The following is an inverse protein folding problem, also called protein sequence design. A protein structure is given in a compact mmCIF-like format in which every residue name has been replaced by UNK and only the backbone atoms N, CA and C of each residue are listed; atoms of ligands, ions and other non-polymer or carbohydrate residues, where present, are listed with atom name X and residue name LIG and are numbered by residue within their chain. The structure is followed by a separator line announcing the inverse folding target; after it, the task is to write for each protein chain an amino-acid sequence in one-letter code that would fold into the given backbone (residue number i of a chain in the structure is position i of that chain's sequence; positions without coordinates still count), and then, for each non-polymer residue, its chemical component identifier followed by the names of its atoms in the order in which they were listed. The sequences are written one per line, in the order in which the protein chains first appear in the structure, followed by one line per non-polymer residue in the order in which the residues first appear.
data_IF_891818729396
#
_entry.id   IF_891818729396
#
_cell.length_a   1.000
_cell.length_b   1.000
_cell.length_c   1.000
_cell.angle_alpha   90.00
_cell.angle_beta   90.00
_cell.angle_gamma   90.00
#
_symmetry.space_group_name_H-M   'P 1'
#
loop_
_entity.id
_entity.type
_entity.pdbx_description
1 polymer ?
#
# COMPACT_ATOMS: atom_id res chain seq x y z
N UNK A 1 -5.37 -3.60 -8.26
CA UNK A 1 -4.42 -4.28 -6.91
C UNK A 1 -5.16 -3.65 -5.93
N UNK A 2 -5.59 -3.97 -4.94
CA UNK A 2 -6.72 -4.15 -3.79
C UNK A 2 -6.06 -3.20 -3.19
N UNK A 3 -6.47 -1.96 -2.44
CA UNK A 3 -6.31 -0.85 -1.88
C UNK A 3 -7.93 -0.30 -1.22
N UNK A 4 -7.89 0.09 -0.04
CA UNK A 4 -9.26 0.52 0.93
C UNK A 4 -8.40 2.00 1.47
N UNK A 5 -9.28 2.84 1.82
CA UNK A 5 -9.19 3.84 2.60
C UNK A 5 -10.03 3.87 3.63
N UNK A 6 -9.85 3.56 5.07
CA UNK A 6 -10.60 3.19 5.87
C UNK A 6 -10.57 4.26 7.26
N UNK A 7 -11.62 4.72 7.56
CA UNK A 7 -11.98 5.28 9.18
C UNK A 7 -11.36 4.64 10.18
N UNK A 8 -11.58 3.13 10.10
CA UNK A 8 -11.47 2.16 11.36
C UNK A 8 -11.54 1.02 10.18
N UNK A 9 -10.16 0.12 10.45
CA UNK A 9 -9.67 -0.79 9.94
C UNK A 9 -10.62 -2.11 10.58
N UNK A 10 -11.14 -2.53 10.28
CA UNK A 10 -11.91 -3.60 10.28
C UNK A 10 -11.68 -4.82 9.96
N UNK A 11 -12.33 -5.90 9.98
CA UNK A 11 -11.73 -7.32 9.82
C UNK A 11 -12.52 -7.78 8.36
N UNK A 12 -13.70 -6.98 7.94
CA UNK A 12 -14.28 -7.29 6.43
C UNK A 12 -13.45 -6.32 5.74
N UNK A 13 -13.38 -4.92 5.77
CA UNK A 13 -12.44 -4.21 5.42
C UNK A 13 -11.20 -4.87 4.60
N UNK A 14 -10.43 -5.20 5.43
CA UNK A 14 -9.24 -5.78 5.49
C UNK A 14 -9.22 -7.08 4.24
N UNK A 15 -10.27 -7.79 4.37
CA UNK A 15 -10.58 -9.30 4.05
C UNK A 15 -10.88 -8.39 2.45
N UNK A 16 -11.72 -7.79 2.50
CA UNK A 16 -12.32 -6.90 0.52
C UNK A 16 -10.88 -6.76 0.21
N UNK A 17 -9.94 -5.82 0.61
CA UNK A 17 -8.39 -5.54 0.34
C UNK A 17 -7.75 -7.01 -0.33
N UNK A 18 -7.63 -8.24 0.71
CA UNK A 18 -7.52 -9.27 -0.06
C UNK A 18 -8.22 -10.04 -0.82
N UNK A 19 -9.60 -10.06 -1.43
CA UNK A 19 -10.41 -10.84 -1.96
C UNK A 19 -10.21 -10.02 -3.64
N UNK A 20 -10.02 -8.67 -3.30
CA UNK A 20 -9.72 -8.01 -5.02
C UNK A 20 -8.00 -7.87 -5.26
N UNK A 21 -6.97 -8.27 -4.23
CA UNK A 21 -5.62 -8.06 -4.48
C UNK A 21 -5.42 -9.69 -5.11
N UNK A 22 -4.34 -9.33 -6.20
CA UNK A 22 -3.66 -10.50 -6.83
C UNK A 22 -3.57 -11.44 -5.53
N UNK A 23 -3.34 -13.06 -5.79
CA UNK A 23 -3.08 -14.51 -4.85
C UNK A 23 -2.22 -14.05 -4.98
N UNK A 24 -1.23 -14.48 -3.59
CA UNK A 24 0.07 -14.81 -3.31
C UNK A 24 0.01 -16.44 -2.41
N UNK A 25 1.10 -16.96 -2.27
CA UNK A 25 1.50 -18.28 -1.75
C UNK A 25 1.49 -18.00 -0.37
N UNK A 26 1.90 -16.71 -0.28
CA UNK A 26 2.74 -16.29 1.18
C UNK A 26 2.47 -14.79 1.39
N UNK A 27 1.63 -14.41 2.16
CA UNK A 27 1.30 -13.24 2.85
C UNK A 27 1.70 -13.01 4.75
N UNK A 28 2.50 -11.61 4.40
CA UNK A 28 3.50 -11.68 5.58
C UNK A 28 2.52 -10.13 6.28
N UNK A 29 2.79 -9.73 7.29
CA UNK A 29 2.11 -8.55 7.98
C UNK A 29 2.98 -8.26 9.29
N UNK A 30 2.64 -6.92 9.41
CA UNK A 30 3.45 -6.48 11.06
C UNK A 30 2.49 -7.00 12.25
N UNK A 31 1.70 -8.32 12.15
CA UNK A 31 0.85 -8.80 12.98
C UNK A 31 -0.34 -8.05 13.80
N UNK A 32 -1.14 -7.24 13.09
CA UNK A 32 -2.49 -6.97 14.10
C UNK A 32 -3.52 -7.88 13.58
N UNK A 33 -4.45 -7.84 14.97
CA UNK A 33 -4.90 -8.94 15.32
C UNK A 33 -6.40 -9.71 14.08
N UNK A 34 -6.58 -8.43 13.09
CA UNK A 34 -7.69 -9.13 12.51
C UNK A 34 -6.88 -10.09 11.22
N UNK A 35 -5.55 -9.81 11.09
CA UNK A 35 -4.87 -10.70 9.83
C UNK A 35 -4.77 -12.38 10.14
N UNK A 36 -4.98 -12.40 11.29
CA UNK A 36 -4.94 -14.10 11.79
C UNK A 36 -6.40 -14.98 11.26
N UNK A 37 -6.88 -13.56 11.51
CA UNK A 37 -8.58 -14.51 10.82
C UNK A 37 -9.32 -14.49 9.69
N UNK A 38 -8.15 -13.78 8.53
CA UNK A 38 -8.65 -13.51 7.18
C UNK A 38 -8.30 -15.00 6.43
N UNK A 39 -9.28 -15.19 5.48
CA UNK A 39 -8.98 -16.09 4.26
C UNK A 39 -8.06 -15.44 3.32
N UNK A 40 -6.99 -16.26 3.23
CA UNK A 40 -6.10 -16.17 2.46
C UNK A 40 -6.21 -16.32 0.98
N UNK A 41 -7.37 -17.34 0.37
CA UNK A 41 -7.25 -18.08 -1.10
C UNK A 41 -6.40 -19.28 -1.35
N UNK A 42 -6.32 -20.01 0.28
CA UNK A 42 -5.31 -20.98 0.24
C UNK A 42 -3.83 -20.48 0.33
N UNK A 43 -3.23 -19.43 0.39
CA UNK A 43 -2.36 -18.88 0.66
C UNK A 43 -1.49 -19.07 2.27
N UNK A 44 -0.63 -18.94 2.35
CA UNK A 44 -0.04 -19.00 4.08
C UNK A 44 -0.02 -17.85 4.40
N UNK A 45 -0.46 -17.46 5.78
CA UNK A 45 -0.09 -16.60 6.82
C UNK A 45 1.05 -16.49 7.74
N UNK A 46 1.49 -15.50 7.47
CA UNK A 46 2.64 -15.53 9.11
C UNK A 46 3.02 -14.08 9.39
N UNK A 47 3.41 -14.11 10.61
CA UNK A 47 3.73 -12.44 10.96
C UNK A 47 5.37 -12.53 10.74
N UNK A 48 5.76 -11.30 10.31
CA UNK A 48 7.34 -11.02 10.29
C UNK A 48 8.04 -11.10 11.18
N UNK A 49 8.76 -12.33 11.53
CA UNK A 49 9.64 -12.21 13.06
C UNK A 49 10.82 -11.55 12.32
N UNK A 50 11.00 -10.99 13.44
CA UNK A 50 12.49 -9.80 13.67
C UNK A 50 12.71 -9.16 12.63
N UNK A 51 11.23 -8.61 11.62
CA UNK A 51 10.97 -7.29 11.04
C UNK A 51 11.86 -7.59 9.73
N UNK A 52 12.62 -8.35 9.88
CA UNK A 52 13.47 -8.89 8.16
C UNK A 52 12.71 -8.34 6.99
N UNK A 53 11.19 -8.96 7.25
CA UNK A 53 10.14 -9.12 5.80
C UNK A 53 9.69 -7.33 5.24
N UNK A 54 9.99 -6.79 7.15
CA UNK A 54 9.09 -5.65 6.76
C UNK A 54 9.98 -4.26 5.84
N UNK A 55 10.83 -4.63 5.98
CA UNK A 55 11.85 -3.11 5.13
C UNK A 55 11.03 -2.59 3.97
N UNK A 56 10.42 -3.81 3.03
CA UNK A 56 9.66 -3.23 2.25
C UNK A 56 8.52 -2.37 2.48
N UNK A 57 7.76 -2.94 3.59
CA UNK A 57 6.94 -2.22 3.79
C UNK A 57 6.84 -0.34 4.61
N UNK A 58 7.98 -0.61 5.40
CA UNK A 58 8.55 0.84 5.93
C UNK A 58 9.10 1.75 4.50
N UNK A 59 9.68 1.42 3.81
CA UNK A 59 10.10 2.14 2.51
C UNK A 59 9.02 2.49 1.68
N UNK A 60 8.02 1.35 1.58
CA UNK A 60 6.36 1.79 1.37
C UNK A 60 5.91 3.06 1.57
N UNK A 61 5.71 2.65 3.35
CA UNK A 61 5.09 3.90 3.38
C UNK A 61 6.38 4.87 3.64
N UNK A 62 7.80 5.14 4.22
CA UNK A 62 8.09 6.61 3.65
C UNK A 62 8.13 7.06 2.13
N UNK A 63 8.03 6.53 1.37
CA UNK A 63 7.60 6.74 -0.06
C UNK A 63 6.05 7.23 -0.21
N UNK A 64 5.17 6.66 0.52
CA UNK A 64 3.80 7.63 0.71
C UNK A 64 3.90 8.37 1.45
N UNK A 65 4.64 8.67 2.60
CA UNK A 65 5.02 10.03 3.49
C UNK A 65 5.95 11.25 2.87
N UNK A 66 6.54 10.67 1.49
CA UNK A 66 7.88 11.43 0.83
C UNK A 66 6.62 12.19 -0.02
N UNK A 67 5.97 11.55 -0.88
CA UNK A 67 4.94 12.19 -2.12
C UNK A 67 3.64 13.21 -1.44
N UNK A 68 2.86 12.38 -0.29
CA UNK A 68 2.28 12.81 0.38
C UNK A 68 2.63 13.52 1.65
N UNK A 69 3.17 14.15 1.95
CA UNK A 69 4.08 15.34 3.12
C UNK A 69 2.83 15.39 3.64
N UNK A 70 1.31 15.66 4.04
CA UNK A 70 0.61 15.97 5.12
C UNK A 70 0.52 14.16 5.68
N UNK A 71 0.62 13.19 5.34
CA UNK A 71 0.76 12.16 5.75
C UNK A 71 2.02 12.09 6.83
N UNK A 72 2.61 12.70 6.57
CA UNK A 72 4.41 13.07 7.50
C UNK A 72 4.05 13.73 8.39
N UNK A 73 3.37 14.59 8.80
CA UNK A 73 3.41 15.74 9.40
C UNK A 73 2.20 15.81 10.20
N UNK A 74 1.85 15.14 12.27
CA UNK A 74 0.95 15.61 12.60
C UNK A 74 -0.01 17.33 13.02
N UNK A 75 0.77 18.23 12.21
CA UNK A 75 0.11 19.41 12.36
C UNK A 75 0.49 20.01 11.05
N UNK A 76 -0.16 21.02 10.85
CA UNK A 76 -0.20 22.09 9.63
C UNK A 76 -0.59 21.79 8.11
N UNK A 77 -1.01 20.47 7.84
CA UNK A 77 -1.35 20.18 6.13
C UNK A 77 -2.75 19.10 6.34
N UNK A 78 -3.88 20.27 6.17
CA UNK A 78 -5.24 19.42 6.39
C UNK A 78 -5.67 18.76 5.13
N UNK A 79 -6.40 18.27 4.63
CA UNK A 79 -6.88 18.19 3.37
C UNK A 79 -8.15 18.85 3.24
N UNK A 80 -8.22 19.87 2.50
CA UNK A 80 -9.94 20.34 2.07
C UNK A 80 -10.90 19.85 2.44
N UNK A 81 -10.78 18.34 2.20
CA UNK A 81 -11.63 17.44 2.45
C UNK A 81 -11.47 16.27 2.83
N UNK A 82 -12.07 14.82 3.25
CA UNK A 82 -11.40 13.40 3.44
C UNK A 82 -11.22 13.16 1.35
N UNK A 83 -11.96 13.43 0.91
CA UNK A 83 -12.32 12.92 -0.71
C UNK A 83 -11.13 13.53 -0.97
N UNK A 84 -10.64 14.86 -1.04
CA UNK A 84 -9.39 15.31 -1.78
C UNK A 84 -8.27 14.25 -1.15
N UNK A 85 -8.24 13.70 0.15
CA UNK A 85 -7.16 12.59 0.58
C UNK A 85 -6.81 11.29 -0.45
N UNK A 86 -8.10 10.89 -0.16
CA UNK A 86 -9.03 9.89 -0.67
C UNK A 86 -8.15 10.06 -2.46
N UNK A 87 -8.71 10.67 -2.82
CA UNK A 87 -8.17 10.87 -4.45
C UNK A 87 -6.69 10.95 -4.28
N UNK A 88 -6.08 11.65 -3.74
CA UNK A 88 -4.39 11.80 -3.28
C UNK A 88 -3.74 10.01 -3.23
N UNK A 89 -4.44 9.71 -2.26
CA UNK A 89 -4.08 7.88 -2.27
C UNK A 89 -4.43 6.77 -3.56
N UNK A 90 -5.60 7.39 -4.01
CA UNK A 90 -5.84 6.54 -5.01
C UNK A 90 -4.81 7.22 -6.28
N UNK A 91 -4.26 7.84 -7.00
CA UNK A 91 -3.20 8.52 -7.81
C UNK A 91 -2.00 7.81 -7.03
N UNK A 92 -1.61 7.90 -5.70
CA UNK A 92 -0.30 7.17 -5.52
C UNK A 92 -0.06 5.81 -5.55
N UNK A 93 -1.28 5.49 -5.14
CA UNK A 93 -1.50 3.67 -5.23
C UNK A 93 -1.79 3.34 -6.82
N UNK A 94 -2.14 3.89 -7.66
CA UNK A 94 -2.04 3.94 -8.55
C UNK A 94 -0.52 3.99 -9.47
N UNK A 95 0.02 4.95 -9.13
CA UNK A 95 1.21 4.96 -9.87
C UNK A 95 2.32 4.50 -9.47
N UNK A 96 2.11 3.95 -7.97
CA UNK A 96 3.08 3.15 -6.88
C UNK A 96 2.84 1.90 -8.02
N UNK A 97 1.45 1.03 -7.63
CA UNK A 97 1.34 0.18 -8.29
C UNK A 97 1.68 -0.79 -9.69
N UNK A 98 1.49 0.66 -10.53
CA UNK A 98 2.49 0.57 -11.80
C UNK A 98 3.49 0.67 -12.11
N UNK A 99 4.40 1.46 -11.19
CA UNK A 99 5.99 0.98 -10.69
C UNK A 99 6.67 -0.24 -10.48
N UNK A 100 5.32 -0.79 -9.52
CA UNK A 100 5.77 -2.45 -8.92
C UNK A 100 5.96 -3.32 -10.27
N UNK A 101 4.37 -3.00 -11.20
CA UNK A 101 5.14 -4.17 -12.18
C UNK A 101 5.87 -3.72 -13.47
N UNK A 102 6.28 -2.63 -13.47
CA UNK A 102 7.40 -2.08 -14.28
C UNK A 102 8.86 -2.83 -14.08
N UNK A 103 9.05 -2.36 -12.78
CA UNK A 103 10.38 -2.86 -11.68
C UNK A 103 10.58 -4.45 -12.15
N UNK A 104 8.85 -5.24 -11.68
CA UNK A 104 9.13 -6.96 -12.71
C UNK A 104 9.79 -6.77 -13.56
N UNK A 105 9.10 -6.54 -14.37
CA UNK A 105 9.27 -6.27 -16.13
C UNK A 105 10.88 -5.84 -16.43
N UNK A 106 11.27 -4.80 -16.03
CA UNK A 106 12.38 -4.10 -16.17
C UNK A 106 13.16 -3.67 -14.91
N UNK A 107 13.82 -4.97 -14.67
CA UNK A 107 14.51 -5.16 -12.98
C UNK A 107 15.82 -4.20 -12.86
N UNK A 108 16.61 -4.15 -14.11
CA UNK A 108 18.13 -3.16 -14.42
C UNK A 108 17.22 -1.69 -14.28
N UNK A 109 16.30 -0.86 -14.25
CA UNK A 109 15.62 0.09 -14.80
C UNK A 109 15.51 0.96 -13.45
N UNK A 110 15.99 1.89 -13.17
CA UNK A 110 15.46 2.85 -12.04
C UNK A 110 14.16 3.18 -12.94
N UNK A 111 12.95 3.20 -11.51
CA UNK A 111 11.63 4.36 -11.79
C UNK A 111 11.41 4.68 -10.85
N UNK A 112 10.89 5.55 -10.87
CA UNK A 112 10.26 6.51 -9.56
C UNK A 112 8.85 6.42 -9.48
N UNK A 113 7.90 7.33 -8.65
CA UNK A 113 6.84 6.87 -8.71
C UNK A 113 5.93 8.45 -9.66
N UNK A 114 6.54 9.18 -9.53
CA UNK A 114 6.16 10.65 -10.55
C UNK A 114 6.27 9.87 -12.18
N UNK A 115 7.27 8.79 -12.46
CA UNK A 115 7.38 8.19 -13.71
C UNK A 115 5.65 7.74 -14.75
N UNK A 116 4.96 7.82 -13.29
CA UNK A 116 3.31 7.07 -13.77
C UNK A 116 2.48 7.68 -13.38
N UNK A 117 2.58 9.24 -13.48
CA UNK A 117 1.46 10.14 -13.57
C UNK A 117 0.89 10.29 -14.90
N UNK A 118 -0.32 10.15 -15.15
CA UNK A 118 -0.76 10.78 -16.66
C UNK A 118 -1.53 11.75 -16.85
N UNK A 119 -1.33 12.87 -17.64
CA UNK A 119 -0.49 12.45 -18.87
C UNK A 119 1.02 12.94 -18.25
N UNK A 120 1.97 12.19 -19.08
CA UNK A 120 3.35 12.48 -18.57
C UNK A 120 3.44 14.16 -18.06
N UNK A 121 4.05 14.39 -16.83
CA UNK A 121 4.74 16.15 -16.65
C UNK A 121 5.22 15.97 -18.10
#
# INVERSE_FOLDING_TARGET
MGWAVVWVRTQEAIQLVIDDAPKAKWYYSDGFDAYQWLWYHLGRYQVSEGKTETYSVEGDNAELRHYLARLARQSRCFSRCPYALECALRLFVYCFNSRQLYKQRYPNYPANVMDFVSPPL
#
